data_IF_918855830416
#
_entry.id   IF_918855830416
#
_cell.length_a   1.000
_cell.length_b   1.000
_cell.length_c   1.000
_cell.angle_alpha   90.00
_cell.angle_beta   90.00
_cell.angle_gamma   90.00
#
_symmetry.space_group_name_H-M   'P 1'
#
loop_
_entity.id
_entity.type
_entity.pdbx_description
1 polymer ?
#
# COMPACT_ATOMS: atom_id res chain seq x y z
N UNK A 1 -16.27 6.87 9.72
CA UNK A 1 -15.27 7.09 8.57
C UNK A 1 -16.20 7.01 7.69
N UNK A 2 -16.03 8.06 6.75
CA UNK A 2 -16.85 8.38 6.04
C UNK A 2 -17.21 7.32 4.70
N UNK A 3 -17.65 7.55 3.80
CA UNK A 3 -17.93 6.63 2.14
C UNK A 3 -16.69 6.71 1.81
N UNK A 4 -16.31 7.83 1.23
CA UNK A 4 -15.76 8.67 0.19
C UNK A 4 -14.18 8.46 0.64
N UNK A 5 -13.82 8.24 2.38
CA UNK A 5 -12.86 7.66 2.69
C UNK A 5 -12.20 6.05 2.75
N UNK A 6 -13.47 5.26 2.70
CA UNK A 6 -13.06 3.95 2.15
C UNK A 6 -12.88 3.90 1.07
N UNK A 7 -13.51 4.53 -0.23
CA UNK A 7 -13.20 4.27 -1.51
C UNK A 7 -11.85 4.55 -2.10
N UNK A 8 -11.39 5.86 -0.89
CA UNK A 8 -10.06 6.15 -1.62
C UNK A 8 -8.99 5.35 -0.71
N UNK A 9 -9.38 4.74 0.43
CA UNK A 9 -7.95 3.88 0.94
C UNK A 9 -8.33 2.36 -0.26
N UNK A 10 -9.35 1.47 -0.69
CA UNK A 10 -9.60 0.86 -1.38
C UNK A 10 -8.54 1.03 -2.65
N UNK A 11 -8.49 2.10 -3.11
CA UNK A 11 -8.32 2.57 -4.60
C UNK A 11 -6.67 2.90 -4.44
N UNK A 12 -5.96 3.47 -3.23
CA UNK A 12 -4.70 3.40 -2.74
C UNK A 12 -3.85 1.99 -2.63
N UNK A 13 -4.77 0.94 -2.63
CA UNK A 13 -4.48 -0.17 -1.80
C UNK A 13 -3.03 -0.78 -2.37
N UNK A 14 -3.42 -1.46 -4.00
CA UNK A 14 -2.35 -1.82 -4.66
C UNK A 14 -1.10 -0.79 -5.33
N UNK A 15 -1.36 0.46 -5.05
CA UNK A 15 -0.36 1.72 -5.07
C UNK A 15 0.29 1.55 -4.16
N UNK A 16 0.02 1.99 -3.00
CA UNK A 16 0.91 1.63 -1.68
C UNK A 16 1.89 -0.33 -1.73
N UNK A 17 1.10 -1.12 -2.11
CA UNK A 17 2.12 -2.23 -2.27
C UNK A 17 3.35 -1.81 -2.90
N UNK A 18 3.01 -1.70 -4.43
CA UNK A 18 3.95 -0.91 -5.27
C UNK A 18 4.84 -0.05 -4.89
N UNK A 19 4.48 0.88 -3.81
CA UNK A 19 5.67 1.86 -3.13
C UNK A 19 6.21 1.56 -2.18
N UNK A 20 5.72 0.33 -1.44
CA UNK A 20 6.37 -0.22 -0.22
C UNK A 20 7.68 -0.87 -0.81
N UNK A 21 7.12 -1.91 -2.07
CA UNK A 21 8.17 -2.34 -2.47
C UNK A 21 9.42 -1.64 -3.17
N UNK A 22 9.86 -0.66 -3.46
CA UNK A 22 9.94 0.68 -4.21
C UNK A 22 10.73 1.08 -3.04
N UNK A 23 10.20 1.36 -1.78
CA UNK A 23 10.66 1.69 -0.60
C UNK A 23 11.93 0.94 0.16
N UNK A 24 11.42 -0.55 -0.22
CA UNK A 24 12.71 -1.57 0.16
C UNK A 24 13.21 -1.60 -0.33
N UNK A 25 13.49 -1.64 -1.66
CA UNK A 25 14.28 -1.60 -2.53
C UNK A 25 15.42 -0.47 -2.61
N UNK A 26 15.06 0.79 -2.29
CA UNK A 26 15.67 1.96 -1.92
C UNK A 26 16.41 1.80 -0.68
N UNK A 27 15.77 1.34 0.57
CA UNK A 27 16.80 0.86 1.82
C UNK A 27 17.87 0.00 1.27
N UNK A 28 17.90 -1.07 0.70
CA UNK A 28 18.41 -2.12 0.34
C UNK A 28 19.76 -1.29 -0.72
N UNK A 29 19.56 -0.74 -1.67
CA UNK A 29 20.58 0.27 -2.53
C UNK A 29 21.38 0.87 -1.66
N UNK A 30 20.54 1.83 0.02
CA UNK A 30 20.97 2.72 0.61
C UNK A 30 21.95 1.64 1.42
N UNK A 31 22.03 0.81 1.73
CA UNK A 31 22.59 -0.19 2.83
C UNK A 31 24.12 -0.83 1.85
N UNK A 32 23.75 -1.22 0.90
CA UNK A 32 24.84 -1.67 -0.42
C UNK A 32 25.68 -0.55 -0.24
N UNK A 33 25.09 1.28 -0.91
CA UNK A 33 26.24 2.07 -0.94
C UNK A 33 26.89 2.30 0.28
N UNK A 34 26.78 2.01 1.42
CA UNK A 34 27.12 1.98 2.89
C UNK A 34 28.11 1.15 3.04
N UNK A 35 27.85 -0.43 2.29
CA UNK A 35 29.14 -1.56 2.65
C UNK A 35 29.65 -1.55 1.71
N UNK A 36 29.93 -1.15 0.13
CA UNK A 36 31.02 -0.92 -0.89
C UNK A 36 31.17 0.81 -0.68
N UNK A 37 31.39 1.96 0.06
CA UNK A 37 32.21 2.60 0.76
C UNK A 37 32.81 2.29 1.79
N UNK A 38 32.08 1.18 2.24
CA UNK A 38 33.27 1.00 3.59
C UNK A 38 34.38 0.43 3.32
N UNK A 39 34.52 -0.72 1.69
CA UNK A 39 34.92 -1.89 1.63
C UNK A 39 36.17 -0.77 0.76
N UNK A 40 35.57 0.08 0.00
CA UNK A 40 36.39 0.92 -0.49
C UNK A 40 37.59 1.96 0.47
N UNK A 41 37.29 1.75 1.95
CA UNK A 41 37.70 3.06 3.10
C UNK A 41 38.88 1.90 3.50
N UNK A 42 39.44 0.31 3.30
CA UNK A 42 41.10 0.31 3.88
C UNK A 42 41.68 0.95 3.60
N UNK A 43 42.00 1.91 2.36
CA UNK A 43 42.88 2.95 2.07
C UNK A 43 42.40 3.92 2.01
N UNK A 44 42.93 4.75 3.37
CA UNK A 44 43.74 6.10 3.70
C UNK A 44 42.20 6.93 4.19
N UNK A 45 42.95 7.74 5.46
CA UNK A 45 42.59 9.02 6.23
C UNK A 45 41.86 9.12 7.39
N UNK A 46 42.11 9.78 8.45
CA UNK A 46 41.36 10.26 9.32
C UNK A 46 40.56 11.56 9.14
N UNK A 47 39.37 11.20 9.96
CA UNK A 47 38.36 12.61 10.80
C UNK A 47 37.83 13.33 9.44
N UNK A 48 36.10 13.42 9.63
CA UNK A 48 35.07 14.31 9.33
C UNK A 48 34.94 15.04 8.16
N UNK A 49 33.80 14.25 7.86
CA UNK A 49 32.87 15.10 6.75
C UNK A 49 31.78 13.41 6.34
N UNK A 50 32.43 12.40 6.71
CA UNK A 50 31.57 11.26 6.85
C UNK A 50 30.54 11.03 7.62
N UNK A 51 30.71 11.53 9.16
CA UNK A 51 29.75 11.44 10.32
C UNK A 51 27.94 11.81 9.57
N UNK A 52 28.24 13.36 8.72
CA UNK A 52 27.20 13.88 8.22
C UNK A 52 26.26 13.09 7.32
N UNK A 53 27.19 11.95 5.97
CA UNK A 53 26.55 11.63 5.37
C UNK A 53 25.79 10.09 5.97
N UNK A 54 26.74 9.44 6.95
CA UNK A 54 26.01 7.92 7.47
C UNK A 54 24.58 8.41 8.43
N UNK A 55 24.77 9.41 9.25
CA UNK A 55 23.48 10.48 9.71
C UNK A 55 22.39 10.41 8.73
N UNK A 56 22.91 11.33 7.12
CA UNK A 56 21.65 11.24 6.43
C UNK A 56 21.13 10.02 5.92
N UNK A 57 22.16 9.13 5.46
CA UNK A 57 21.77 7.70 5.43
C UNK A 57 20.64 7.02 6.27
N UNK A 58 21.44 6.76 7.52
CA UNK A 58 20.34 6.09 8.31
C UNK A 58 19.13 7.22 8.77
N UNK A 59 19.11 8.41 8.75
CA UNK A 59 17.61 9.33 8.69
C UNK A 59 16.67 8.71 7.22
N UNK A 60 17.09 8.65 6.38
CA UNK A 60 16.55 8.31 5.03
C UNK A 60 15.88 6.95 5.17
N UNK A 61 16.62 5.77 5.32
CA UNK A 61 16.49 4.15 5.95
C UNK A 61 15.19 4.21 6.91
N UNK A 62 15.18 5.27 8.06
CA UNK A 62 14.32 5.23 9.36
C UNK A 62 13.31 6.09 8.94
N UNK A 63 12.85 6.90 7.61
CA UNK A 63 12.01 7.33 7.48
C UNK A 63 11.06 6.57 6.15
N UNK A 64 11.88 6.10 5.49
CA UNK A 64 10.99 5.26 4.45
C UNK A 64 10.63 3.97 4.93
N UNK A 65 11.04 3.38 6.27
CA UNK A 65 10.63 2.15 7.69
C UNK A 65 9.49 2.47 8.21
N UNK A 66 9.63 4.21 8.22
CA UNK A 66 8.15 4.59 9.15
C UNK A 66 6.94 5.23 8.19
N UNK A 67 7.28 5.31 6.71
CA UNK A 67 6.46 5.17 5.54
C UNK A 67 5.85 3.80 5.14
N UNK A 68 6.54 3.29 4.95
CA UNK A 68 6.48 1.93 4.59
C UNK A 68 5.00 1.00 6.12
N UNK A 69 5.40 1.44 7.33
CA UNK A 69 5.05 0.88 8.48
C UNK A 69 3.60 1.55 8.05
N UNK A 70 3.43 2.84 7.95
CA UNK A 70 2.06 3.89 7.81
C UNK A 70 1.30 2.95 6.52
N UNK A 71 2.02 2.82 5.51
CA UNK A 71 1.18 2.11 4.45
C UNK A 71 0.65 0.48 4.69
N UNK A 72 1.39 -0.39 5.16
CA UNK A 72 1.19 -1.43 5.68
C UNK A 72 -0.23 -1.13 6.50
N UNK A 73 0.23 -0.40 8.05
CA UNK A 73 -1.19 -0.38 8.58
C UNK A 73 -2.31 0.27 8.21
N UNK A 74 -2.44 1.06 6.71
CA UNK A 74 -3.16 1.53 5.55
C UNK A 74 -3.56 0.23 5.20
N UNK A 75 -2.97 -0.28 4.66
CA UNK A 75 -3.39 -1.76 4.22
C UNK A 75 -3.94 -2.79 4.67
N UNK A 76 -4.33 -2.84 6.11
CA UNK A 76 -4.06 -3.79 7.00
C UNK A 76 -5.74 -3.30 7.33
N UNK A 77 -5.82 -1.58 7.68
CA UNK A 77 -7.39 -1.03 7.51
C UNK A 77 -8.09 -1.82 6.30
N UNK A 78 -7.95 -2.01 5.41
CA UNK A 78 -8.48 -2.44 4.18
C UNK A 78 -8.89 -3.62 4.14
N UNK A 79 -7.80 -4.86 4.50
CA UNK A 79 -7.97 -5.89 4.24
C UNK A 79 -9.24 -6.57 6.11
N UNK A 80 -9.08 -5.24 6.50
CA UNK A 80 -10.22 -5.26 7.69
C UNK A 80 -11.54 -5.48 7.65
N UNK A 81 -11.65 -4.21 6.63
CA UNK A 81 -12.95 -4.04 5.85
C UNK A 81 -13.47 -5.32 4.98
N UNK A 82 -13.03 -5.23 4.28
CA UNK A 82 -12.85 -6.26 3.24
C UNK A 82 -12.81 -7.98 3.76
N UNK A 83 -12.23 -7.94 5.30
CA UNK A 83 -12.65 -9.48 5.98
C UNK A 83 -14.50 -9.81 6.39
N UNK A 84 -14.92 -8.50 6.37
CA UNK A 84 -16.15 -8.29 6.88
C UNK A 84 -17.49 -8.29 5.91
N UNK A 85 -16.78 -8.62 4.55
CA UNK A 85 -17.55 -9.26 3.51
C UNK A 85 -17.98 -10.30 3.19
N UNK A 86 -19.33 -10.70 2.49
CA UNK A 86 -19.42 -12.11 2.27
C UNK A 86 -18.27 -11.87 0.64
N UNK A 87 -17.79 -13.41 0.50
CA UNK A 87 -16.97 -14.17 -0.22
C UNK A 87 -17.16 -13.19 -1.73
N UNK A 88 -18.68 -13.46 -2.28
CA UNK A 88 -18.82 -12.65 -3.57
C UNK A 88 -19.10 -11.15 -3.12
N UNK A 89 -19.10 -10.57 -2.50
CA UNK A 89 -18.99 -8.64 -2.38
C UNK A 89 -17.79 -8.88 -2.51
N UNK A 90 -17.02 -9.19 -1.58
CA UNK A 90 -15.73 -9.14 -1.28
C UNK A 90 -15.02 -9.07 -3.06
N UNK A 91 -15.13 -10.17 -3.94
CA UNK A 91 -14.55 -9.74 -5.03
C UNK A 91 -15.28 -9.15 -6.20
N UNK A 92 -16.27 -8.99 -5.92
CA UNK A 92 -16.85 -7.45 -6.88
C UNK A 92 -15.66 -6.17 -6.41
N UNK A 93 -15.94 -5.76 -5.08
CA UNK A 93 -14.88 -4.95 -4.52
C UNK A 93 -13.73 -4.81 -4.42
N UNK A 94 -12.87 -5.99 -4.77
CA UNK A 94 -11.58 -6.13 -4.97
C UNK A 94 -11.00 -5.98 -6.42
N UNK A 95 -12.35 -6.88 -7.46
CA UNK A 95 -12.16 -6.28 -9.10
C UNK A 95 -12.43 -4.91 -9.11
N UNK A 96 -13.29 -4.01 -8.77
CA UNK A 96 -13.48 -2.81 -8.94
C UNK A 96 -12.67 -1.87 -8.48
N UNK A 97 -12.20 -1.43 -7.59
CA UNK A 97 -11.55 -0.50 -6.86
C UNK A 97 -9.95 -0.99 -6.33
N UNK A 98 -9.77 -2.06 -6.20
CA UNK A 98 -8.21 -2.41 -6.33
C UNK A 98 -7.74 -3.19 -7.42
N UNK A 99 -8.09 -3.92 -8.46
CA UNK A 99 -7.82 -4.14 -9.35
C UNK A 99 -8.68 -2.90 -10.52
N UNK A 100 -8.87 -1.98 -9.93
CA UNK A 100 -9.70 -0.88 -11.21
C UNK A 100 -10.34 -1.02 -12.43
N UNK A 101 -10.95 -1.85 -12.33
CA UNK A 101 -11.50 -3.29 -13.42
C UNK A 101 -12.78 -1.75 -13.13
N UNK A 102 -13.56 -1.44 -15.12
CA UNK A 102 -14.45 -1.24 -14.81
C UNK A 102 -15.72 -2.41 -14.27
N UNK A 103 -16.74 -0.86 -14.00
CA UNK A 103 -17.99 -2.44 -13.81
C UNK A 103 -19.03 -3.60 -15.16
N UNK A 104 -18.35 -2.96 -15.96
CA UNK A 104 -18.92 -3.65 -17.38
C UNK A 104 -17.80 -5.08 -17.52
N UNK A 105 -16.40 -4.70 -17.40
CA UNK A 105 -15.46 -5.75 -17.33
C UNK A 105 -16.20 -6.86 -16.21
N UNK A 106 -16.36 -6.27 -15.26
CA UNK A 106 -16.07 -6.95 -13.62
C UNK A 106 -17.32 -7.99 -13.75
N UNK A 107 -18.77 -7.00 -14.31
CA UNK A 107 -19.68 -8.24 -14.72
C UNK A 107 -19.72 -9.12 -15.68
N UNK A 108 -18.94 -9.02 -16.43
CA UNK A 108 -18.81 -10.11 -17.59
C UNK A 108 -17.63 -10.88 -17.08
N UNK A 109 -16.80 -10.73 -16.40
CA UNK A 109 -15.81 -11.96 -15.27
C UNK A 109 -16.69 -12.80 -14.64
N UNK A 110 -17.61 -11.55 -13.85
CA UNK A 110 -18.49 -12.68 -12.80
C UNK A 110 -19.07 -13.22 -13.39
N UNK A 111 -20.00 -13.53 -14.83
CA UNK A 111 -21.13 -13.73 -15.47
C UNK A 111 -22.66 -13.23 -14.86
N UNK A 112 -22.12 -11.88 -14.54
CA UNK A 112 -23.22 -11.14 -13.59
C UNK A 112 -24.10 -10.20 -14.60
N UNK A 113 -24.99 -9.60 -14.28
CA UNK A 113 -25.51 -8.10 -14.95
C UNK A 113 -25.36 -7.05 -14.09
N UNK A 114 -24.33 -5.85 -15.16
CA UNK A 114 -24.20 -4.76 -14.39
C UNK A 114 -24.94 -3.98 -13.15
N UNK A 115 -26.37 -4.34 -13.72
CA UNK A 115 -27.39 -3.74 -12.34
C UNK A 115 -26.93 -4.58 -10.88
N UNK A 116 -26.52 -6.03 -11.18
CA UNK A 116 -26.42 -6.81 -9.71
C UNK A 116 -25.01 -6.59 -9.24
N UNK A 117 -23.91 -5.83 -10.23
CA UNK A 117 -23.13 -5.39 -9.32
C UNK A 117 -23.19 -4.62 -8.80
N UNK A 118 -23.39 -3.56 -9.60
CA UNK A 118 -24.07 -2.00 -9.03
C UNK A 118 -24.87 -1.88 -7.21
N UNK A 119 -25.30 -3.00 -7.61
CA UNK A 119 -26.45 -3.13 -6.35
C UNK A 119 -25.47 -3.68 -5.10
N UNK A 120 -24.37 -4.46 -5.60
CA UNK A 120 -23.28 -5.61 -4.62
C UNK A 120 -22.66 -4.33 -3.80
N UNK A 121 -22.09 -3.15 -4.70
CA UNK A 121 -21.29 -2.35 -4.52
C UNK A 121 -22.16 -1.74 -3.36
N UNK A 122 -23.43 -0.79 -3.93
CA UNK A 122 -23.99 -0.23 -2.65
C UNK A 122 -24.46 -0.82 -1.50
N UNK A 123 -24.47 -1.98 -1.63
CA UNK A 123 -25.20 -3.06 -0.40
C UNK A 123 -23.62 -3.00 0.78
N UNK A 124 -22.40 -3.22 0.22
CA UNK A 124 -21.27 -3.52 0.62
C UNK A 124 -20.94 -1.72 1.40
N UNK A 125 -21.02 -1.02 0.64
CA UNK A 125 -20.56 0.16 1.28
C UNK A 125 -21.51 0.55 2.39
N UNK A 126 -23.36 0.23 2.46
CA UNK A 126 -23.82 0.20 3.57
C UNK A 126 -23.51 0.15 4.34
N UNK A 127 -23.10 -1.80 4.98
CA UNK A 127 -22.24 -2.58 5.06
C UNK A 127 -21.39 -2.20 6.26
N UNK A 128 -20.68 -1.27 5.46
CA UNK A 128 -19.15 -0.49 5.72
C UNK A 128 -19.81 0.87 6.95
N UNK A 129 -20.46 1.56 6.26
CA UNK A 129 -20.78 2.44 7.19
C UNK A 129 -21.70 2.41 8.42
N UNK A 130 -22.58 1.24 8.23
CA UNK A 130 -23.03 0.39 10.09
C UNK A 130 -22.08 0.88 10.71
N UNK A 131 -21.08 0.05 10.30
CA UNK A 131 -20.11 -0.34 11.21
C UNK A 131 -19.07 0.39 11.94
N UNK A 132 -18.78 1.35 10.53
CA UNK A 132 -17.93 2.56 11.24
C UNK A 132 -18.61 4.10 11.71
N UNK A 133 -20.04 3.91 12.17
CA UNK A 133 -20.69 5.10 12.39
C UNK A 133 -20.63 5.44 13.71
#
# INVERSE_FOLDING_TARGET
MNQNNIEKDLLLYRLREIENEDMRLKIEELRLGYEIGVINYDEKVQTSIKCKNNDSAMNKIETLEKKIRINEIANKRVDNILSMLEPHEKEVIKMVFIEKKSISQTANELYKNRKSIKNTITKSFERFNKIYK
#
